data_IF_706309393330
#
_entry.id   IF_706309393330
#
_cell.length_a   1.000
_cell.length_b   1.000
_cell.length_c   1.000
_cell.angle_alpha   90.00
_cell.angle_beta   90.00
_cell.angle_gamma   90.00
#
_symmetry.space_group_name_H-M   'P 1'
#
loop_
_entity.id
_entity.type
_entity.pdbx_description
1 polymer ?
#
# COMPACT_ATOMS: atom_id res chain seq x y z
N UNK A 1 23.76 -2.05 34.73
CA UNK A 1 24.73 -2.04 33.82
C UNK A 1 25.26 -3.21 33.76
N UNK A 2 25.24 -4.20 33.13
CA UNK A 2 25.58 -5.28 32.82
C UNK A 2 26.47 -5.33 31.79
N UNK A 3 27.46 -4.94 31.92
CA UNK A 3 28.74 -5.41 30.77
C UNK A 3 28.40 -6.89 29.96
N UNK A 4 28.10 -6.22 28.51
CA UNK A 4 28.39 -7.87 27.95
C UNK A 4 29.91 -8.06 27.32
N UNK A 5 30.21 -8.85 27.79
CA UNK A 5 31.83 -9.22 27.60
C UNK A 5 31.73 -9.68 26.31
N UNK A 6 32.70 -9.45 24.79
CA UNK A 6 32.38 -9.60 23.79
C UNK A 6 33.91 -10.34 23.85
N UNK A 7 33.66 -11.73 23.74
CA UNK A 7 35.32 -12.48 23.31
C UNK A 7 35.50 -12.33 21.87
N UNK A 8 36.90 -11.23 21.40
CA UNK A 8 37.47 -11.55 20.25
C UNK A 8 37.96 -12.96 20.02
N UNK A 9 37.44 -13.98 18.92
CA UNK A 9 38.25 -14.50 18.58
C UNK A 9 39.18 -14.38 17.67
N UNK A 10 40.54 -13.96 18.12
CA UNK A 10 41.28 -13.92 16.91
C UNK A 10 41.70 -14.68 16.15
N UNK A 11 41.09 -14.95 14.59
CA UNK A 11 42.02 -15.20 13.20
C UNK A 11 43.28 -15.40 13.42
N UNK A 12 44.00 -16.21 13.42
CA UNK A 12 45.31 -16.51 13.38
C UNK A 12 45.11 -17.61 11.71
N UNK A 13 45.92 -16.78 10.96
CA UNK A 13 45.58 -17.22 9.46
C UNK A 13 47.03 -18.17 9.26
N UNK A 14 46.75 -19.60 9.74
CA UNK A 14 47.56 -20.28 9.26
C UNK A 14 47.26 -20.71 7.33
N UNK A 15 48.36 -20.46 6.61
CA UNK A 15 47.84 -20.98 5.37
C UNK A 15 48.13 -22.45 5.53
N UNK A 16 46.38 -22.95 5.02
CA UNK A 16 46.37 -24.08 3.65
C UNK A 16 44.50 -23.72 3.63
N UNK A 17 44.49 -23.50 2.50
CA UNK A 17 43.40 -23.25 1.53
C UNK A 17 42.35 -23.97 1.47
N UNK A 18 41.84 -23.74 2.44
CA UNK A 18 40.17 -24.62 2.27
C UNK A 18 39.63 -23.53 2.32
N UNK A 19 38.78 -23.42 0.81
CA UNK A 19 38.09 -21.97 1.04
C UNK A 19 36.32 -22.57 1.80
N UNK A 20 36.52 -21.56 2.70
CA UNK A 20 35.54 -22.26 3.94
C UNK A 20 34.23 -21.31 3.04
N UNK A 21 33.09 -22.09 2.41
CA UNK A 21 32.04 -21.46 1.55
C UNK A 21 31.03 -21.03 2.35
N UNK A 22 30.83 -21.19 3.40
CA UNK A 22 29.87 -20.81 4.17
C UNK A 22 29.98 -20.09 5.70
N UNK A 23 29.25 -19.22 5.87
CA UNK A 23 29.26 -18.62 6.97
C UNK A 23 27.87 -18.75 8.11
N UNK A 24 27.83 -19.46 9.35
CA UNK A 24 27.01 -19.88 10.42
C UNK A 24 26.88 -18.70 11.03
N UNK A 25 25.57 -18.39 11.61
CA UNK A 25 24.34 -17.55 12.36
C UNK A 25 24.11 -18.31 13.17
N UNK A 26 24.90 -18.62 14.32
CA UNK A 26 24.22 -19.38 15.80
C UNK A 26 22.68 -18.27 16.30
N UNK A 27 21.56 -18.64 16.27
CA UNK A 27 20.58 -17.56 17.18
C UNK A 27 20.55 -18.24 18.42
N UNK A 28 20.43 -17.14 19.70
CA UNK A 28 20.10 -17.98 21.12
C UNK A 28 18.51 -19.03 21.02
N UNK A 29 18.07 -18.60 20.18
CA UNK A 29 17.05 -20.04 20.19
C UNK A 29 17.64 -21.25 19.80
N UNK A 30 18.30 -21.63 19.77
CA UNK A 30 19.44 -23.21 19.20
C UNK A 30 19.28 -23.47 17.35
N UNK A 31 18.40 -21.87 16.49
CA UNK A 31 18.75 -22.72 15.20
C UNK A 31 20.01 -21.80 14.72
N UNK A 32 20.32 -22.58 13.32
CA UNK A 32 21.67 -22.17 13.29
C UNK A 32 21.16 -21.62 11.45
N UNK A 33 21.84 -20.67 11.10
CA UNK A 33 21.14 -20.09 9.88
C UNK A 33 23.10 -20.02 8.98
N UNK A 34 23.17 -21.30 7.97
CA UNK A 34 24.28 -21.19 7.08
C UNK A 34 23.62 -19.85 6.16
N UNK A 35 24.61 -18.82 5.52
CA UNK A 35 24.97 -18.21 4.43
C UNK A 35 26.23 -18.69 3.43
N UNK A 36 26.11 -18.93 2.31
CA UNK A 36 27.05 -18.76 1.51
C UNK A 36 27.78 -17.93 1.26
N UNK A 37 29.20 -17.89 0.86
CA UNK A 37 30.00 -16.71 1.19
C UNK A 37 29.94 -16.08 0.18
N UNK A 38 29.52 -16.98 -1.01
CA UNK A 38 29.10 -16.40 -2.52
C UNK A 38 28.10 -15.39 -2.88
N UNK A 39 27.17 -15.57 -2.10
CA UNK A 39 25.83 -15.13 -2.17
C UNK A 39 25.91 -13.60 -1.23
N UNK A 40 27.10 -13.46 -0.40
CA UNK A 40 26.99 -12.43 0.66
C UNK A 40 28.39 -11.04 -0.06
N UNK A 41 27.61 -10.23 -0.29
CA UNK A 41 27.76 -8.75 -0.51
C UNK A 41 29.07 -8.09 0.60
N UNK A 42 28.48 -7.73 1.49
CA UNK A 42 28.77 -7.48 2.76
C UNK A 42 28.36 -8.78 4.32
N UNK A 43 28.89 -8.48 4.93
CA UNK A 43 28.50 -8.89 7.00
C UNK A 43 28.94 -7.26 7.56
N UNK A 44 27.52 -6.69 8.00
CA UNK A 44 27.77 -5.98 9.15
C UNK A 44 27.35 -6.30 10.80
N UNK A 45 27.42 -6.07 10.91
CA UNK A 45 26.99 -6.08 12.62
C UNK A 45 26.06 -4.82 13.33
N UNK A 46 26.02 -3.65 12.73
CA UNK A 46 25.20 -2.82 12.38
C UNK A 46 23.75 -2.85 11.93
N UNK A 47 23.38 -2.62 12.07
CA UNK A 47 21.56 -2.65 11.17
C UNK A 47 22.22 -1.58 10.31
N UNK A 48 22.26 -1.55 8.72
CA UNK A 48 22.30 -0.65 7.56
C UNK A 48 21.50 0.93 8.47
N UNK A 49 21.81 1.58 8.17
CA UNK A 49 20.38 2.91 8.16
C UNK A 49 19.83 2.43 7.44
N UNK A 50 18.29 2.42 7.34
CA UNK A 50 17.47 2.22 6.21
C UNK A 50 17.11 3.63 5.83
N UNK A 51 17.86 3.83 4.82
CA UNK A 51 17.58 5.10 4.14
C UNK A 51 15.72 4.90 3.92
N UNK A 52 15.43 6.11 4.42
CA UNK A 52 14.20 5.83 4.41
C UNK A 52 13.50 6.14 2.49
N UNK A 53 12.80 5.02 2.86
CA UNK A 53 12.33 5.06 1.01
C UNK A 53 11.95 6.69 0.56
N UNK A 54 12.54 7.20 -0.64
CA UNK A 54 11.94 8.51 -0.55
C UNK A 54 10.46 8.56 -0.53
N UNK A 55 9.15 9.80 0.07
CA UNK A 55 8.09 9.79 0.69
C UNK A 55 7.22 10.14 -0.88
N UNK A 56 7.65 10.45 -2.30
CA UNK A 56 7.35 10.58 -3.59
C UNK A 56 7.74 9.68 -4.32
N UNK A 57 6.96 8.74 -4.79
CA UNK A 57 7.63 8.12 -6.33
C UNK A 57 8.34 9.06 -7.35
N UNK A 58 9.03 8.78 -8.55
CA UNK A 58 9.66 8.93 -9.38
C UNK A 58 8.14 9.83 -10.37
N UNK A 59 7.56 9.06 -10.67
CA UNK A 59 6.45 9.25 -11.63
C UNK A 59 5.33 10.55 -11.67
N UNK A 60 5.07 11.34 -13.12
CA UNK A 60 4.90 12.28 -12.92
C UNK A 60 3.40 12.03 -13.82
N UNK A 61 2.21 12.66 -13.40
CA UNK A 61 0.65 11.97 -13.38
C UNK A 61 0.09 13.30 -13.92
N UNK A 62 -0.75 13.43 -15.14
CA UNK A 62 -1.45 14.50 -15.26
C UNK A 62 -2.70 14.22 -14.20
N UNK A 63 -3.22 15.30 -13.47
CA UNK A 63 -4.48 15.33 -13.09
C UNK A 63 -5.30 16.20 -13.29
N UNK A 64 -4.85 17.76 -14.54
CA UNK A 64 -5.89 18.63 -14.83
C UNK A 64 -4.60 18.44 -16.30
N UNK A 65 -5.40 19.44 -17.56
CA UNK A 65 -4.77 20.05 -18.45
C UNK A 65 -3.17 20.82 -17.90
N UNK A 66 -3.37 21.16 -16.96
CA UNK A 66 -2.54 22.38 -16.42
C UNK A 66 -1.83 21.58 -14.83
N UNK A 67 -1.95 20.69 -14.44
CA UNK A 67 -1.98 20.07 -13.31
C UNK A 67 -1.25 18.84 -13.24
N UNK A 68 -0.28 18.56 -12.33
CA UNK A 68 0.55 17.00 -12.53
C UNK A 68 0.62 16.83 -11.26
N UNK A 69 1.04 15.79 -10.54
CA UNK A 69 1.10 15.25 -9.08
C UNK A 69 2.82 14.24 -9.16
N UNK A 70 2.98 13.62 -7.92
CA UNK A 70 3.67 12.57 -7.72
C UNK A 70 3.22 12.18 -6.55
N UNK A 71 2.74 10.61 -6.80
CA UNK A 71 2.34 9.62 -6.01
C UNK A 71 3.31 9.91 -4.41
N UNK A 72 2.92 9.07 -3.13
CA UNK A 72 3.59 8.97 -2.27
C UNK A 72 3.79 7.42 -2.34
N UNK A 73 4.82 7.30 -1.61
CA UNK A 73 5.69 5.92 -2.02
C UNK A 73 4.33 4.64 -1.62
N UNK A 74 3.48 4.82 -0.96
CA UNK A 74 2.64 3.65 -0.03
C UNK A 74 1.39 4.47 -0.06
N UNK A 75 0.37 3.61 0.47
CA UNK A 75 -0.66 4.06 1.21
C UNK A 75 -0.65 4.20 2.61
N UNK A 76 -1.73 5.57 2.76
CA UNK A 76 -1.22 6.21 4.30
C UNK A 76 -2.00 5.13 5.38
N UNK A 77 -1.05 4.76 6.35
CA UNK A 77 -0.91 4.29 7.66
C UNK A 77 -1.03 5.05 8.65
N UNK A 78 -1.84 4.90 10.07
CA UNK A 78 -1.60 4.83 11.70
C UNK A 78 -1.13 3.79 12.40
N UNK A 79 -0.85 4.01 13.43
CA UNK A 79 -0.14 3.12 14.30
C UNK A 79 -0.72 3.88 15.67
N UNK A 80 -1.83 3.13 15.91
CA UNK A 80 -2.97 3.67 17.18
C UNK A 80 -2.00 2.56 18.73
N UNK A 81 -1.54 4.40 19.41
CA UNK A 81 -0.99 3.56 20.66
C UNK A 81 -1.98 4.35 21.79
N UNK A 82 -1.91 4.17 23.06
CA UNK A 82 -2.80 4.63 24.29
C UNK A 82 -2.69 6.08 24.29
N UNK A 83 -1.59 6.68 23.72
CA UNK A 83 -1.42 8.34 23.80
C UNK A 83 -1.22 8.93 22.78
N UNK A 84 -0.91 8.28 21.56
CA UNK A 84 -0.58 9.00 20.10
C UNK A 84 -1.07 8.13 19.29
N UNK A 85 -0.67 8.45 18.10
CA UNK A 85 -0.95 8.32 16.35
C UNK A 85 0.64 8.63 15.76
N UNK A 86 0.94 7.50 15.72
CA UNK A 86 1.73 7.63 14.58
C UNK A 86 1.55 7.57 13.22
N UNK A 87 1.73 8.85 12.11
CA UNK A 87 1.03 8.53 10.62
C UNK A 87 2.65 8.65 9.91
N UNK A 88 2.05 7.53 8.78
CA UNK A 88 3.56 7.26 7.72
C UNK A 88 3.00 6.49 6.73
N UNK A 89 3.52 6.68 5.78
CA UNK A 89 3.49 5.87 4.45
C UNK A 89 3.92 4.30 4.62
N UNK A 90 2.81 3.26 4.04
CA UNK A 90 3.58 1.85 3.67
C UNK A 90 4.63 1.89 3.24
N UNK A 91 5.71 1.10 4.04
CA UNK A 91 7.07 0.91 3.01
C UNK A 91 7.25 0.52 1.60
N UNK A 92 6.18 -0.34 1.13
CA UNK A 92 5.92 -0.90 -0.39
C UNK A 92 4.88 -0.33 -0.73
N UNK A 93 4.50 -0.52 -2.15
CA UNK A 93 3.40 0.25 -2.77
C UNK A 93 1.99 -0.85 -2.82
N UNK A 94 3.04 -1.94 -2.72
CA UNK A 94 1.99 -3.12 -2.41
C UNK A 94 1.44 -3.67 -0.84
N UNK A 95 2.16 -2.86 0.02
CA UNK A 95 1.43 -3.20 1.26
C UNK A 95 0.50 -2.51 1.78
N UNK A 96 -0.58 -3.63 2.48
CA UNK A 96 -1.41 -3.60 2.56
C UNK A 96 -1.99 -4.36 4.44
N UNK A 97 -2.85 -3.20 5.18
CA UNK A 97 -3.51 -4.11 6.10
C UNK A 97 -4.42 -5.12 5.90
N UNK A 98 -5.56 -5.05 5.29
CA UNK A 98 -6.12 -5.33 4.82
C UNK A 98 -7.61 -5.97 6.07
N UNK A 99 -7.62 -7.50 5.91
CA UNK A 99 -8.24 -8.07 6.83
C UNK A 99 -7.53 -7.47 8.53
N UNK A 100 -6.45 -7.93 8.31
CA UNK A 100 -5.90 -7.45 9.57
C UNK A 100 -6.08 -5.73 10.39
N UNK A 101 -6.89 -5.12 9.62
CA UNK A 101 -7.48 -3.75 10.18
C UNK A 101 -8.09 -3.98 11.79
N UNK A 102 -8.40 -4.88 11.59
CA UNK A 102 -9.00 -5.17 13.00
C UNK A 102 -8.46 -6.50 13.29
N UNK A 103 -8.70 -6.58 14.84
CA UNK A 103 -8.25 -7.81 15.82
C UNK A 103 -9.51 -8.57 16.17
N UNK A 104 -9.09 -9.89 16.08
CA UNK A 104 -9.86 -11.32 16.36
C UNK A 104 -9.46 -12.09 15.14
N UNK A 105 -10.19 -13.36 15.40
CA UNK A 105 -9.84 -14.44 14.57
C UNK A 105 -11.20 -15.46 13.74
N UNK A 106 -12.32 -14.32 13.89
CA UNK A 106 -13.74 -15.02 12.45
C UNK A 106 -13.17 -14.12 11.17
N UNK A 107 -12.21 -15.04 10.21
CA UNK A 107 -12.41 -14.65 8.79
C UNK A 107 -13.21 -15.81 8.31
N UNK A 108 -14.56 -14.82 7.98
CA UNK A 108 -15.82 -15.69 6.89
C UNK A 108 -15.09 -15.21 5.96
N UNK A 109 -15.22 -16.42 4.67
CA UNK A 109 -14.93 -16.70 3.38
C UNK A 109 -16.06 -16.46 2.42
N UNK A 110 -16.27 -15.25 2.06
CA UNK A 110 -17.47 -15.06 0.80
C UNK A 110 -16.80 -15.57 -0.42
N UNK A 111 -17.67 -16.64 -0.95
CA UNK A 111 -17.29 -17.40 -1.65
C UNK A 111 -17.14 -16.53 -3.15
N UNK A 112 -17.66 -15.79 -3.53
CA UNK A 112 -17.33 -14.85 -3.87
C UNK A 112 -16.77 -13.56 -4.34
N UNK A 113 -16.02 -13.06 -3.09
CA UNK A 113 -15.64 -12.22 -3.19
C UNK A 113 -14.36 -11.47 -2.11
N UNK A 114 -13.78 -12.50 -1.46
CA UNK A 114 -12.65 -12.72 -1.04
C UNK A 114 -13.06 -12.86 0.32
N UNK A 115 -11.94 -13.04 1.20
CA UNK A 115 -12.22 -13.19 2.88
C UNK A 115 -12.78 -11.91 3.07
N UNK A 116 -13.65 -12.40 4.43
CA UNK A 116 -13.96 -11.25 5.29
C UNK A 116 -13.68 -11.34 6.63
N UNK A 117 -13.23 -10.26 7.58
CA UNK A 117 -13.09 -10.45 8.77
C UNK A 117 -13.78 -10.00 9.80
N UNK A 118 -14.60 -10.24 10.62
CA UNK A 118 -15.14 -9.78 11.94
C UNK A 118 -13.94 -9.19 13.23
N UNK A 119 -14.00 -7.95 13.54
CA UNK A 119 -12.92 -7.95 14.43
C UNK A 119 -13.59 -8.06 15.71
N UNK A 120 -12.83 -7.47 16.73
CA UNK A 120 -13.37 -7.21 18.01
C UNK A 120 -12.99 -5.79 18.13
N UNK A 121 -11.90 -5.26 18.02
CA UNK A 121 -11.48 -3.96 17.90
C UNK A 121 -10.70 -3.80 16.95
N UNK A 122 -10.27 -2.31 17.00
CA UNK A 122 -9.25 -1.73 15.92
C UNK A 122 -8.35 -2.79 16.10
N UNK A 123 -6.87 -2.72 14.75
CA UNK A 123 -5.70 -2.85 15.14
C UNK A 123 -5.02 -2.22 15.54
N UNK A 124 -3.97 -2.45 16.45
CA UNK A 124 -2.91 -1.00 16.42
C UNK A 124 -1.81 -0.23 14.98
N UNK A 125 -2.20 -0.74 14.21
CA UNK A 125 -2.16 -0.48 12.80
C UNK A 125 -3.20 -0.69 11.95
N UNK A 126 -3.47 0.40 11.40
CA UNK A 126 -4.35 0.48 9.85
C UNK A 126 -4.38 1.24 9.17
N UNK A 127 -5.05 1.12 7.99
CA UNK A 127 -4.64 1.70 6.22
C UNK A 127 -6.18 1.82 6.12
N UNK A 128 -7.09 1.66 6.90
CA UNK A 128 -8.53 1.46 6.24
C UNK A 128 -9.20 2.78 7.01
N UNK A 129 -9.04 4.17 6.57
CA UNK A 129 -10.01 4.93 7.40
C UNK A 129 -11.58 5.26 6.50
N UNK A 130 -12.18 5.89 7.70
CA UNK A 130 -13.74 6.62 7.27
C UNK A 130 -13.41 8.00 7.07
N UNK A 131 -13.97 8.21 5.93
CA UNK A 131 -14.21 10.19 5.65
C UNK A 131 -13.38 10.94 6.33
N UNK A 132 -12.30 12.11 6.39
CA UNK A 132 -11.79 12.70 7.63
C UNK A 132 -12.90 13.79 7.08
N UNK A 133 -13.42 14.02 8.11
CA UNK A 133 -13.92 15.44 8.64
C UNK A 133 -13.85 15.91 9.93
N UNK A 134 -14.21 17.45 9.87
CA UNK A 134 -13.87 18.08 11.03
C UNK A 134 -15.27 17.62 12.19
N UNK A 135 -14.81 17.07 12.58
CA UNK A 135 -15.98 16.03 13.78
C UNK A 135 -15.15 15.42 15.12
N UNK A 136 -15.23 15.73 15.99
CA UNK A 136 -14.76 15.13 17.02
C UNK A 136 -14.87 13.65 17.59
N UNK A 137 -16.09 12.97 16.53
CA UNK A 137 -16.64 11.63 16.91
C UNK A 137 -15.19 10.59 16.48
N UNK A 138 -15.10 11.15 15.28
CA UNK A 138 -13.92 10.10 14.14
C UNK A 138 -13.43 10.78 13.26
N UNK A 139 -12.48 11.48 14.26
CA UNK A 139 -11.35 12.16 14.02
C UNK A 139 -10.53 11.49 13.03
N UNK A 140 -10.03 12.23 11.72
CA UNK A 140 -9.35 11.55 10.78
C UNK A 140 -9.65 10.77 9.99
N UNK A 141 -11.25 10.02 10.69
CA UNK A 141 -11.76 8.86 10.02
C UNK A 141 -11.30 7.40 10.84
N UNK A 142 -10.76 8.06 12.17
CA UNK A 142 -10.19 6.40 12.79
C UNK A 142 -11.58 6.36 14.28
N UNK A 143 -12.16 5.81 13.22
CA UNK A 143 -13.22 5.00 14.06
C UNK A 143 -14.13 3.86 13.90
N UNK A 144 -14.76 3.27 14.65
CA UNK A 144 -15.59 1.89 14.80
C UNK A 144 -16.93 2.39 14.49
N UNK A 145 -17.40 3.73 14.56
CA UNK A 145 -19.01 4.03 14.66
C UNK A 145 -19.26 3.90 13.25
N UNK A 146 -20.61 3.43 12.84
CA UNK A 146 -21.55 3.27 11.52
C UNK A 146 -22.43 3.77 11.74
N UNK A 147 -22.16 5.07 12.07
CA UNK A 147 -23.37 5.98 12.68
C UNK A 147 -23.15 7.18 11.52
N UNK A 148 -23.82 7.83 10.51
CA UNK A 148 -23.61 8.74 9.69
C UNK A 148 -22.97 10.24 10.35
N UNK A 149 -23.42 10.99 10.77
CA UNK A 149 -23.40 11.81 11.25
C UNK A 149 -21.91 12.12 12.54
N UNK A 150 -21.48 10.78 12.53
CA UNK A 150 -20.11 10.90 13.58
C UNK A 150 -18.82 11.29 12.14
N UNK A 151 -18.85 11.15 11.21
CA UNK A 151 -18.59 11.62 9.96
C UNK A 151 -18.96 12.83 9.11
N UNK A 152 -20.16 13.48 9.97
CA UNK A 152 -20.65 14.72 9.25
C UNK A 152 -19.11 15.91 9.39
N UNK A 153 -19.31 16.85 8.51
CA UNK A 153 -18.50 17.76 8.70
C UNK A 153 -17.85 18.43 7.50
N UNK A 154 -16.92 19.55 6.96
CA UNK A 154 -15.70 19.49 6.73
C UNK A 154 -14.77 19.13 6.29
N UNK A 155 -14.43 18.56 5.00
CA UNK A 155 -12.97 17.31 4.61
C UNK A 155 -11.80 17.76 5.24
N UNK A 156 -11.40 17.34 6.01
CA UNK A 156 -9.57 17.29 6.83
C UNK A 156 -8.94 16.54 6.22
N UNK A 157 -7.96 17.09 5.35
CA UNK A 157 -7.23 16.60 4.57
C UNK A 157 -6.18 15.86 5.44
N UNK A 158 -5.78 14.17 5.12
CA UNK A 158 -4.89 13.91 5.73
C UNK A 158 -3.50 14.29 5.62
N UNK A 159 -3.27 15.06 4.70
CA UNK A 159 -1.71 15.66 4.55
C UNK A 159 -1.19 16.12 5.62
N UNK A 160 -2.64 16.80 6.41
CA UNK A 160 -1.63 17.57 7.88
C UNK A 160 -0.98 16.30 9.10
N UNK A 161 -1.40 15.44 8.64
CA UNK A 161 -0.53 14.19 9.74
C UNK A 161 0.93 14.01 9.41
N UNK A 162 1.16 14.09 7.60
CA UNK A 162 2.48 14.07 7.52
C UNK A 162 3.51 15.29 7.58
N UNK A 163 2.79 16.38 6.82
CA UNK A 163 3.67 17.59 7.05
C UNK A 163 3.20 18.74 7.60
N UNK A 164 1.90 18.99 8.05
CA UNK A 164 1.01 19.84 8.32
C UNK A 164 0.12 20.26 7.52
N UNK A 165 -0.07 19.69 6.05
CA UNK A 165 -0.81 20.10 4.65
C UNK A 165 0.26 20.90 3.79
N UNK A 166 1.13 21.04 4.30
CA UNK A 166 1.94 21.89 3.31
C UNK A 166 2.88 21.31 2.16
N UNK A 167 2.70 19.86 1.59
CA UNK A 167 2.96 19.87 0.46
C UNK A 167 1.99 18.54 -0.25
N UNK A 168 1.50 17.48 1.07
CA UNK A 168 0.68 16.19 0.84
C UNK A 168 -1.13 16.76 1.01
N UNK A 169 -1.37 16.20 -0.28
CA UNK A 169 -2.72 16.17 -0.11
C UNK A 169 -3.66 14.85 -1.13
N UNK A 170 -4.71 15.25 -0.81
CA UNK A 170 -5.57 14.02 -0.88
C UNK A 170 -6.14 14.36 -2.37
N UNK A 171 -6.15 13.61 -3.83
CA UNK A 171 -6.62 14.05 -4.70
C UNK A 171 -8.39 14.01 -5.00
N UNK A 172 -8.52 15.17 -5.33
CA UNK A 172 -10.39 15.56 -5.75
C UNK A 172 -10.85 14.17 -6.57
N UNK A 173 -12.21 14.97 -6.38
CA UNK A 173 -13.02 13.61 -7.78
C UNK A 173 -13.00 13.82 -9.46
N UNK A 174 -12.52 15.08 -9.44
CA UNK A 174 -12.02 15.76 -11.11
C UNK A 174 -10.83 14.94 -11.32
N UNK A 175 -9.69 15.48 -10.34
CA UNK A 175 -8.56 15.05 -10.73
C UNK A 175 -8.29 13.12 -10.90
N UNK A 176 -8.96 12.36 -10.10
CA UNK A 176 -9.06 11.45 -10.44
C UNK A 176 -9.73 10.91 -11.51
N UNK A 177 -11.03 11.36 -11.99
CA UNK A 177 -11.28 11.28 -13.53
C UNK A 177 -10.42 11.82 -14.62
N UNK A 178 -10.11 12.50 -13.96
CA UNK A 178 -9.12 13.35 -15.32
C UNK A 178 -7.59 12.16 -15.28
N UNK A 179 -7.57 11.34 -14.42
CA UNK A 179 -6.34 10.48 -14.43
C UNK A 179 -6.72 9.39 -15.10
N UNK A 180 -7.95 9.30 -14.55
CA UNK A 180 -8.28 7.65 -15.02
C UNK A 180 -8.89 7.67 -16.63
N UNK A 181 -9.31 8.49 -16.59
CA UNK A 181 -10.35 8.52 -18.23
C UNK A 181 -10.17 9.36 -19.37
N UNK A 182 -9.53 10.86 -18.89
CA UNK A 182 -9.45 12.10 -19.70
C UNK A 182 -8.16 12.36 -20.29
N UNK A 183 -6.55 12.11 -19.51
CA UNK A 183 -5.29 12.43 -19.41
C UNK A 183 -4.91 11.66 -20.76
N UNK A 184 -4.17 12.08 -21.75
CA UNK A 184 -3.80 11.44 -23.17
C UNK A 184 -2.97 10.01 -22.31
N UNK A 185 -3.97 8.96 -23.53
CA UNK A 185 -3.51 7.71 -23.43
C UNK A 185 -4.24 7.21 -22.28
N UNK A 186 -5.22 7.50 -21.44
CA UNK A 186 -5.45 7.41 -19.97
C UNK A 186 -6.09 5.76 -19.95
N UNK A 187 -6.84 5.36 -21.10
CA UNK A 187 -7.01 3.50 -21.53
C UNK A 187 -6.07 2.98 -21.70
N UNK A 188 -4.92 3.35 -21.72
CA UNK A 188 -3.25 2.48 -22.05
C UNK A 188 -2.73 2.40 -20.93
N UNK A 189 -2.66 3.39 -19.49
CA UNK A 189 -1.96 3.88 -18.74
C UNK A 189 -2.24 3.49 -17.29
N UNK A 190 -3.27 2.45 -17.35
CA UNK A 190 -3.74 1.56 -16.31
C UNK A 190 -3.93 0.27 -16.50
N UNK A 191 -4.31 -0.71 -15.51
CA UNK A 191 -4.27 -2.20 -15.90
C UNK A 191 -4.17 -2.83 -14.83
N UNK A 192 -5.17 -3.82 -14.34
CA UNK A 192 -5.15 -4.53 -13.31
C UNK A 192 -4.07 -5.66 -13.20
N UNK A 193 -3.71 -5.85 -11.99
CA UNK A 193 -1.81 -6.96 -11.98
C UNK A 193 -2.03 -7.60 -10.70
N UNK A 194 -1.48 -9.08 -10.71
CA UNK A 194 -0.80 -9.31 -9.39
C UNK A 194 0.92 -9.17 -8.99
N UNK A 195 1.17 -9.19 -7.93
CA UNK A 195 2.17 -8.48 -7.39
C UNK A 195 2.15 -10.21 -6.75
N UNK A 196 3.17 -10.92 -7.51
CA UNK A 196 3.86 -11.97 -6.34
C UNK A 196 4.97 -11.84 -5.54
N UNK A 197 4.85 -12.15 -4.43
CA UNK A 197 5.92 -11.60 -3.12
C UNK A 197 6.60 -12.24 -2.91
N UNK A 198 6.54 -14.01 -3.57
CA UNK A 198 7.86 -14.80 -2.92
C UNK A 198 7.67 -15.80 -4.66
N UNK A 199 8.79 -16.34 -4.36
CA UNK A 199 8.98 -17.42 -5.58
C UNK A 199 7.79 -18.41 -6.36
N UNK A 200 7.02 -19.11 -4.93
CA UNK A 200 5.85 -20.18 -5.01
C UNK A 200 4.85 -19.33 -5.44
N UNK A 201 4.47 -18.06 -5.65
CA UNK A 201 3.51 -17.13 -6.03
C UNK A 201 2.03 -17.29 -4.78
N UNK A 202 2.37 -18.14 -3.51
CA UNK A 202 1.60 -18.40 -2.18
C UNK A 202 0.98 -16.96 -1.51
N UNK A 203 2.26 -15.80 -1.71
CA UNK A 203 2.19 -14.94 -1.32
C UNK A 203 1.51 -14.08 -2.25
N UNK A 204 0.93 -12.96 -2.36
CA UNK A 204 0.82 -12.15 -3.44
C UNK A 204 -0.64 -11.30 -2.84
N UNK A 205 -0.31 -10.00 -3.68
CA UNK A 205 -0.85 -8.91 -4.04
C UNK A 205 -1.50 -8.51 -4.76
N UNK A 206 -3.16 -8.45 -5.45
CA UNK A 206 -4.19 -8.00 -6.64
C UNK A 206 -4.43 -6.45 -6.18
N UNK A 207 -4.27 -5.87 -7.52
CA UNK A 207 -4.02 -4.79 -7.51
C UNK A 207 -3.89 -3.72 -8.59
N UNK A 208 -3.90 -2.46 -8.78
CA UNK A 208 -3.72 -2.14 -10.27
C UNK A 208 -2.51 -1.21 -10.21
N UNK A 209 -1.79 -1.16 -11.47
CA UNK A 209 -0.93 -0.32 -11.93
C UNK A 209 -1.36 0.92 -12.89
N UNK A 210 -0.89 2.06 -12.23
CA UNK A 210 -0.84 3.26 -12.93
C UNK A 210 0.61 3.59 -13.98
N UNK A 211 0.30 3.90 -14.81
CA UNK A 211 1.62 4.28 -15.06
C UNK A 211 1.48 6.20 -15.58
N UNK A 212 2.98 6.91 -15.42
CA UNK A 212 2.90 8.10 -15.52
C UNK A 212 2.71 8.66 -16.94
N UNK A 213 2.56 9.68 -17.30
CA UNK A 213 2.53 10.16 -18.38
C UNK A 213 3.67 9.84 -19.50
N UNK A 214 4.74 10.14 -19.16
CA UNK A 214 5.82 10.05 -19.77
C UNK A 214 6.92 8.21 -19.75
N UNK A 215 5.87 6.89 -19.68
CA UNK A 215 6.16 6.39 -19.76
C UNK A 215 6.29 5.28 -20.55
N UNK A 216 7.78 5.18 -19.97
CA UNK A 216 8.62 4.04 -20.95
C UNK A 216 8.89 2.50 -20.46
N UNK A 217 8.53 1.44 -21.06
CA UNK A 217 8.00 0.21 -20.67
C UNK A 217 9.74 -0.39 -20.60
N UNK A 218 10.05 -0.77 -19.12
CA UNK A 218 11.19 -1.17 -18.60
C UNK A 218 12.01 -3.03 -19.52
N UNK A 219 13.24 -3.17 -20.13
CA UNK A 219 13.65 -3.92 -20.85
C UNK A 219 13.05 -5.58 -20.23
N UNK A 220 12.77 -6.55 -20.57
CA UNK A 220 12.26 -7.67 -20.06
C UNK A 220 11.30 -7.84 -19.01
N UNK A 221 10.28 -6.61 -19.14
CA UNK A 221 9.25 -7.02 -18.81
C UNK A 221 7.89 -6.15 -19.54
N UNK A 222 6.94 -6.86 -19.41
CA UNK A 222 5.24 -6.60 -20.11
C UNK A 222 4.51 -5.52 -19.30
N UNK A 223 3.63 -5.06 -20.27
CA UNK A 223 2.49 -4.57 -19.25
C UNK A 223 1.62 -4.82 -20.17
N UNK A 224 -0.17 -4.99 -19.86
CA UNK A 224 -1.22 -4.76 -20.60
C UNK A 224 -2.34 -4.28 -19.87
N UNK A 225 -2.69 -3.29 -20.66
CA UNK A 225 -3.65 -2.28 -20.16
C UNK A 225 -4.90 -2.94 -19.84
N UNK A 226 -6.02 -2.07 -19.08
CA UNK A 226 -7.52 -2.31 -18.92
C UNK A 226 -7.28 -3.77 -17.87
N UNK A 227 -8.41 -3.95 -17.64
CA UNK A 227 -9.55 -5.21 -16.84
C UNK A 227 -9.91 -6.37 -17.53
N UNK A 228 -9.89 -7.91 -17.11
CA UNK A 228 -10.23 -9.16 -17.64
C UNK A 228 -11.66 -8.74 -17.92
N UNK A 229 -12.23 -8.14 -17.01
CA UNK A 229 -13.91 -8.01 -17.24
C UNK A 229 -14.44 -9.33 -16.61
N UNK A 230 -13.99 -9.83 -15.01
CA UNK A 230 -13.89 -10.89 -14.44
C UNK A 230 -14.73 -10.60 -12.99
N UNK A 231 -15.28 -10.69 -12.50
CA UNK A 231 -16.17 -11.07 -11.88
C UNK A 231 -15.22 -12.24 -9.87
N UNK A 232 -14.34 -12.19 -10.19
CA UNK A 232 -13.22 -13.26 -9.15
C UNK A 232 -11.98 -12.22 -9.47
N UNK A 233 -11.37 -12.67 -7.72
CA UNK A 233 -10.03 -12.16 -7.30
C UNK A 233 -8.83 -12.51 -8.41
N UNK A 234 -9.04 -13.89 -9.08
CA UNK A 234 -8.18 -14.47 -10.01
C UNK A 234 -7.95 -13.84 -11.62
N UNK A 235 -9.21 -12.56 -11.58
CA UNK A 235 -8.90 -11.71 -12.72
C UNK A 235 -7.49 -11.19 -12.73
N UNK A 236 -7.31 -10.83 -11.74
CA UNK A 236 -6.13 -9.85 -11.79
C UNK A 236 -4.62 -10.53 -11.96
N UNK A 237 -4.44 -11.84 -11.89
CA UNK A 237 -3.67 -13.18 -12.35
C UNK A 237 -4.05 -13.35 -13.72
N UNK A 238 -5.15 -13.10 -14.11
CA UNK A 238 -5.27 -13.56 -15.75
C UNK A 238 -4.99 -12.67 -16.29
N UNK A 239 -4.86 -11.19 -16.17
CA UNK A 239 -4.59 -10.17 -16.63
C UNK A 239 -2.92 -9.90 -16.78
N UNK A 240 -2.35 -10.11 -15.85
CA UNK A 240 -1.02 -9.82 -15.66
C UNK A 240 -0.35 -10.66 -14.51
N UNK A 241 0.82 -11.12 -14.45
CA UNK A 241 1.28 -11.24 -13.14
C UNK A 241 2.69 -10.69 -12.83
N UNK A 242 3.46 -10.33 -12.28
CA UNK A 242 4.63 -9.68 -11.77
C UNK A 242 5.47 -10.79 -10.57
N UNK A 243 6.67 -11.01 -10.88
CA UNK A 243 7.61 -11.26 -10.11
C UNK A 243 7.69 -10.19 -9.44
N UNK A 244 8.58 -10.25 -7.96
CA UNK A 244 8.82 -9.01 -6.90
C UNK A 244 9.94 -8.12 -8.06
N UNK A 245 10.55 -9.09 -8.85
CA UNK A 245 12.02 -8.50 -9.37
C UNK A 245 11.28 -7.52 -10.21
N UNK A 246 10.69 -8.02 -11.31
CA UNK A 246 9.43 -7.33 -12.28
C UNK A 246 8.92 -6.37 -11.76
N UNK A 247 8.71 -6.38 -10.96
CA UNK A 247 7.45 -5.16 -10.17
C UNK A 247 8.60 -4.06 -9.58
N UNK A 248 9.52 -4.55 -9.19
CA UNK A 248 10.75 -3.08 -8.78
C UNK A 248 11.00 -2.72 -10.52
N UNK A 249 11.15 -3.20 -11.16
CA UNK A 249 11.69 -2.64 -12.36
C UNK A 249 10.47 -1.53 -13.40
N UNK A 250 9.52 -1.68 -12.92
CA UNK A 250 8.44 -0.92 -13.57
C UNK A 250 8.22 0.44 -12.25
N UNK A 251 8.21 -0.05 -11.15
CA UNK A 251 8.38 1.08 -10.04
C UNK A 251 9.13 1.79 -10.17
N UNK A 252 10.46 1.51 -10.26
CA UNK A 252 11.63 2.35 -10.66
C UNK A 252 11.59 2.89 -12.15
N UNK A 253 11.08 2.91 -13.27
CA UNK A 253 10.09 3.11 -14.23
C UNK A 253 9.53 4.70 -13.88
N UNK A 254 8.71 4.53 -12.96
CA UNK A 254 7.70 5.80 -11.98
C UNK A 254 6.42 5.13 -11.78
N UNK A 255 5.92 3.51 -11.92
CA UNK A 255 4.91 2.70 -11.91
C UNK A 255 4.29 2.78 -10.77
N UNK A 256 2.86 3.52 -10.30
CA UNK A 256 1.97 3.62 -9.11
C UNK A 256 1.32 2.19 -9.24
N UNK A 257 1.80 1.51 -7.60
CA UNK A 257 0.37 0.53 -7.78
C UNK A 257 -0.51 0.52 -6.71
N UNK A 258 -1.76 0.31 -6.96
CA UNK A 258 -2.77 0.59 -5.83
C UNK A 258 -3.53 -0.89 -5.57
N UNK A 259 -3.28 -1.48 -4.24
CA UNK A 259 -3.31 -2.82 -3.55
C UNK A 259 -4.72 -2.88 -3.62
N UNK A 260 -5.63 -3.82 -3.97
CA UNK A 260 -6.84 -4.06 -3.28
C UNK A 260 -7.33 -4.33 -2.00
N UNK A 261 -7.14 -3.46 -1.35
CA UNK A 261 -6.86 -3.88 0.00
C UNK A 261 -8.65 -3.93 1.04
N UNK A 262 -9.89 -3.74 -0.27
CA UNK A 262 -10.85 -3.88 0.67
C UNK A 262 -11.66 -2.63 1.03
N UNK A 263 -12.25 -2.88 2.20
CA UNK A 263 -12.95 -1.80 2.79
C UNK A 263 -13.11 -2.47 4.43
N UNK A 264 -13.38 -1.25 5.07
CA UNK A 264 -13.71 -1.52 6.55
C UNK A 264 -15.11 -0.90 6.77
N UNK A 265 -15.71 -1.75 7.19
CA UNK A 265 -16.85 -1.05 8.17
C UNK A 265 -17.66 -1.53 9.65
N UNK A 266 -17.30 -0.08 10.23
CA UNK A 266 -17.43 -0.41 12.20
C UNK A 266 -16.04 -1.66 12.31
N UNK A 267 -16.48 -2.70 12.81
CA UNK A 267 -15.39 -3.77 12.52
C UNK A 267 -15.13 -4.88 11.85
N UNK A 268 -15.93 -5.18 10.62
CA UNK A 268 -15.77 -5.68 9.42
C UNK A 268 -15.06 -5.06 8.37
N UNK A 269 -14.11 -5.89 8.18
CA UNK A 269 -13.32 -5.92 6.61
C UNK A 269 -13.88 -6.86 5.79
N UNK A 270 -13.81 -6.52 4.19
CA UNK A 270 -14.51 -7.11 3.15
C UNK A 270 -13.98 -6.65 2.24
N UNK A 271 -13.93 -7.60 0.94
CA UNK A 271 -13.69 -7.48 -0.90
C UNK A 271 -11.56 -6.89 -0.74
N UNK A 272 -10.81 -7.43 0.24
CA UNK A 272 -9.99 -7.86 0.41
C UNK A 272 -8.96 -8.43 -0.26
N UNK A 273 -7.99 -8.07 -1.20
CA UNK A 273 -7.74 -8.48 -2.59
C UNK A 273 -8.70 -9.20 -4.20
N UNK A 274 -10.14 -8.44 -3.46
CA UNK A 274 -10.93 -8.35 -5.10
C UNK A 274 -11.12 -7.07 -5.32
N UNK A 275 -11.10 -5.71 -4.46
CA UNK A 275 -11.55 -4.77 -4.82
C UNK A 275 -10.05 -3.60 -3.79
N UNK A 276 -10.67 -2.31 -4.85
CA UNK A 276 -9.48 -1.25 -4.54
C UNK A 276 -10.85 -0.08 -4.08
N UNK A 277 -10.30 0.55 -2.79
CA UNK A 277 -11.16 1.68 -2.45
C UNK A 277 -10.32 2.80 -2.36
N UNK A 278 -10.29 4.05 -2.81
CA UNK A 278 -9.85 5.06 -2.34
C UNK A 278 -10.69 6.42 -2.10
N UNK A 279 -10.30 7.03 -0.69
CA UNK A 279 -11.33 8.38 -0.90
C UNK A 279 -10.78 9.25 -1.10
N UNK A 280 -11.38 10.07 -2.20
CA UNK A 280 -11.47 11.95 -2.68
C UNK A 280 -11.53 12.62 -1.72
N UNK A 281 -11.14 13.48 -1.88
CA UNK A 281 -11.51 14.87 -1.16
C UNK A 281 -12.53 15.81 -1.03
N UNK A 282 -13.36 15.08 -2.21
CA UNK A 282 -14.51 15.61 -2.69
C UNK A 282 -15.54 15.23 -1.72
N UNK A 283 -16.53 15.87 -0.97
CA UNK A 283 -17.61 15.37 -0.81
C UNK A 283 -18.63 15.33 -0.96
N UNK A 284 -19.78 14.62 -0.95
CA UNK A 284 -21.19 14.80 -2.11
C UNK A 284 -22.25 15.81 -1.40
N UNK A 285 -22.26 15.24 0.05
CA UNK A 285 -23.20 15.67 0.84
C UNK A 285 -22.92 15.49 2.53
N UNK A 286 -23.12 15.57 3.50
CA UNK A 286 -22.91 15.81 4.86
C UNK A 286 -22.72 14.22 5.32
N UNK A 287 -23.54 13.02 4.47
CA UNK A 287 -22.93 11.78 4.90
C UNK A 287 -21.93 10.93 4.08
N UNK A 288 -22.30 11.68 2.76
CA UNK A 288 -21.57 10.78 1.74
C UNK A 288 -20.57 11.50 1.11
N UNK A 289 -19.45 10.91 0.74
CA UNK A 289 -18.14 11.22 0.25
C UNK A 289 -18.08 10.23 -1.54
N UNK A 290 -17.30 11.07 -2.51
CA UNK A 290 -16.83 9.95 -3.35
C UNK A 290 -15.92 9.27 -3.19
N UNK A 291 -15.95 8.14 -4.10
CA UNK A 291 -14.29 7.47 -3.83
C UNK A 291 -14.24 6.66 -5.31
N UNK A 292 -13.05 6.23 -5.15
CA UNK A 292 -12.50 5.48 -6.28
C UNK A 292 -12.51 3.55 -6.08
N UNK A 293 -13.56 3.34 -6.89
CA UNK A 293 -13.62 1.79 -7.35
C UNK A 293 -13.18 1.53 -8.21
N UNK A 294 -12.30 0.44 -7.91
CA UNK A 294 -11.65 -0.53 -8.65
C UNK A 294 -11.69 -1.86 -8.33
N UNK A 295 -11.75 -3.06 -9.48
CA UNK A 295 -11.99 -4.64 -9.04
C UNK A 295 -11.37 -4.77 -10.47
N UNK A 296 -11.44 -6.49 -10.71
CA UNK A 296 -11.05 -6.77 -12.12
C UNK A 296 -12.11 -6.72 -13.43
N UNK A 297 -13.54 -6.15 -13.12
CA UNK A 297 -14.11 -6.17 -13.79
C UNK A 297 -14.46 -4.59 -14.40
N UNK A 298 -13.31 -3.53 -14.11
CA UNK A 298 -13.40 -2.35 -14.29
C UNK A 298 -13.38 -1.39 -13.48
N UNK A 299 -13.09 -0.08 -13.37
CA UNK A 299 -13.05 1.10 -12.93
C UNK A 299 -14.66 2.19 -12.57
N UNK A 300 -14.81 2.36 -11.74
CA UNK A 300 -15.93 3.28 -11.30
C UNK A 300 -15.40 4.64 -10.67
N UNK A 301 -14.97 5.30 -11.43
CA UNK A 301 -14.52 7.02 -10.84
C UNK A 301 -15.46 7.74 -10.11
N UNK A 302 -16.93 7.34 -10.31
CA UNK A 302 -17.89 8.39 -9.64
C UNK A 302 -18.70 7.57 -8.70
N UNK A 303 -18.08 6.59 -8.13
CA UNK A 303 -18.72 5.59 -6.85
C UNK A 303 -19.12 7.21 -5.39
N UNK A 304 -20.04 6.72 -5.19
CA UNK A 304 -20.65 7.42 -3.85
C UNK A 304 -20.80 6.33 -2.96
N UNK A 305 -20.05 6.35 -1.94
CA UNK A 305 -20.51 5.78 -0.25
C UNK A 305 -20.75 6.95 1.03
N UNK A 306 -21.40 5.95 1.83
CA UNK A 306 -21.30 6.57 2.78
C UNK A 306 -19.73 6.99 3.74
N UNK A 307 -19.55 7.90 4.40
CA UNK A 307 -18.39 8.04 5.09
C UNK A 307 -17.76 7.66 6.04
N UNK A 308 -18.85 6.50 6.82
CA UNK A 308 -18.42 5.54 7.89
C UNK A 308 -17.46 4.65 7.02
N UNK A 309 -17.79 4.27 5.69
CA UNK A 309 -17.13 3.37 5.40
C UNK A 309 -15.83 3.34 5.45
N UNK A 310 -15.08 2.49 5.42
CA UNK A 310 -13.44 3.15 5.88
C UNK A 310 -12.57 2.56 4.76
N UNK A 311 -12.03 3.40 3.92
CA UNK A 311 -11.03 2.98 2.69
C UNK A 311 -9.58 3.65 2.73
N UNK A 312 -8.93 2.97 1.51
CA UNK A 312 -7.53 3.38 1.48
C UNK A 312 -7.80 5.06 1.27
N UNK A 313 -6.04 4.95 1.86
CA UNK A 313 -5.73 6.65 1.58
C UNK A 313 -4.25 6.99 0.41
N UNK A 314 -4.49 7.60 -0.51
CA UNK A 314 -3.31 7.51 -1.40
C UNK A 314 -2.78 9.10 -1.64
N UNK A 315 -1.72 9.74 -0.84
CA UNK A 315 -1.64 11.16 -1.20
C UNK A 315 -0.66 11.15 -2.44
N UNK A 316 -0.64 12.63 -2.45
CA UNK A 316 0.01 12.98 -3.70
C UNK A 316 0.71 14.27 -3.54
N UNK A 317 1.95 15.03 -3.80
CA UNK A 317 2.52 16.24 -4.17
C UNK A 317 2.43 16.80 -5.21
N UNK A 318 1.66 17.84 -5.41
CA UNK A 318 1.81 18.93 -7.04
C UNK A 318 3.31 18.92 -7.23
N UNK A 319 3.19 18.81 -8.55
CA UNK A 319 4.76 19.02 -9.52
C UNK A 319 5.02 20.45 -9.81
N UNK A 320 5.66 20.98 -9.15
CA UNK A 320 5.52 22.49 -9.81
C UNK A 320 6.33 23.02 -11.30
#
# INVERSE_FOLDING_TARGET
>A
MKKLIFSFVALCVGMCAMAQSSVYVYKKSGATLELEIAELDSISFTKPAVTPAPETLTGVFSVSADKTVKFAHGNLQCTLSATDTIWAFAENQYDMIGTDNVEGSNIKTDDNYGDTKNGTALASKIDLFGWSADNETAPWGISTSTTKSDYSGDFVDWGKKIDGGKTWRTLIKDEWEYLLETRDNANTLCGAARINLNDDGTKYVNGVILLPDSWILPDGVSFTSGFPGAWSETGYATQQTYTLANWRKLEAAGAVFLPAAGYRKGLEVAFVRFALYYWYATPQDDENAYYLMINPNGTNVSSLTARFLCQSVRLVQDVE
#
